data_IF_927047467286
#
_entry.id   IF_927047467286
#
_cell.length_a   1.000
_cell.length_b   1.000
_cell.length_c   1.000
_cell.angle_alpha   90.00
_cell.angle_beta   90.00
_cell.angle_gamma   90.00
#
_symmetry.space_group_name_H-M   'P 1'
#
loop_
_entity.id
_entity.type
_entity.pdbx_description
1 polymer ?
#
# COMPACT_ATOMS: atom_id res chain seq x y z
N UNK A 1 -18.73 -10.03 -6.54
CA UNK A 1 -17.37 -10.96 -6.42
C UNK A 1 -17.06 -11.83 -7.88
N UNK A 2 -15.42 -11.42 -7.96
CA UNK A 2 -15.02 -12.22 -9.05
C UNK A 2 -14.53 -13.15 -8.72
N UNK A 3 -13.44 -13.50 -7.89
CA UNK A 3 -12.61 -14.48 -7.31
C UNK A 3 -13.03 -14.71 -6.06
N UNK A 4 -12.92 -15.99 -5.58
CA UNK A 4 -12.65 -16.13 -3.80
C UNK A 4 -11.64 -17.23 -3.53
N UNK A 5 -11.13 -17.42 -2.20
CA UNK A 5 -10.46 -18.52 -1.72
C UNK A 5 -11.29 -18.79 -0.83
N UNK A 6 -11.69 -20.41 -1.33
CA UNK A 6 -12.72 -21.23 -0.99
C UNK A 6 -11.78 -22.72 -0.18
N UNK A 7 -12.20 -23.28 1.32
CA UNK A 7 -11.73 -23.96 1.73
C UNK A 7 -11.44 -25.62 1.47
N UNK A 8 -11.89 -25.64 0.36
CA UNK A 8 -11.76 -26.84 -0.84
C UNK A 8 -9.67 -27.45 -0.99
N UNK A 9 -9.64 -28.13 -0.81
CA UNK A 9 -8.33 -28.49 -1.51
C UNK A 9 -8.11 -28.07 -2.69
N UNK A 10 -7.01 -27.19 -2.86
CA UNK A 10 -6.46 -26.53 -3.77
C UNK A 10 -6.72 -25.42 -4.38
N UNK A 11 -8.05 -24.89 -3.77
CA UNK A 11 -8.81 -23.40 -4.24
C UNK A 11 -8.73 -22.33 -2.56
N UNK A 12 -7.44 -22.58 -2.10
CA UNK A 12 -6.91 -21.99 -1.41
C UNK A 12 -5.84 -21.24 -1.43
N UNK A 13 -5.17 -19.93 -1.47
CA UNK A 13 -4.15 -19.71 -1.58
C UNK A 13 -3.72 -18.26 -0.33
N UNK A 14 -2.80 -18.23 0.43
CA UNK A 14 -3.13 -17.02 1.11
C UNK A 14 -1.74 -16.06 0.32
N UNK A 15 -2.23 -14.80 0.56
CA UNK A 15 -1.80 -13.64 -0.10
C UNK A 15 -2.26 -13.38 -1.27
N UNK A 16 -3.72 -14.19 -2.08
CA UNK A 16 -4.51 -13.99 -2.80
C UNK A 16 -5.95 -14.10 -3.07
N UNK A 17 -6.36 -13.55 -3.74
CA UNK A 17 -7.34 -13.06 -3.64
C UNK A 17 -8.98 -14.43 -4.12
N UNK A 18 -7.77 -15.84 -4.44
CA UNK A 18 -8.85 -16.68 -4.45
C UNK A 18 -8.61 -17.26 -6.29
N UNK A 19 -9.50 -18.23 -6.81
CA UNK A 19 -9.60 -18.68 -7.95
C UNK A 19 -10.93 -17.46 -8.61
N UNK A 20 -10.85 -17.43 -10.18
CA UNK A 20 -11.83 -16.67 -10.65
C UNK A 20 -13.37 -17.59 -10.48
N UNK A 21 -14.53 -17.12 -10.01
CA UNK A 21 -15.54 -18.21 -10.05
C UNK A 21 -16.39 -18.13 -11.48
N UNK A 22 -17.13 -19.27 -11.50
CA UNK A 22 -17.94 -19.59 -12.35
C UNK A 22 -18.52 -18.47 -13.24
N UNK A 23 -18.63 -18.45 -14.36
CA UNK A 23 -19.38 -17.65 -15.36
C UNK A 23 -18.25 -16.33 -15.61
N UNK A 24 -17.57 -15.65 -14.63
CA UNK A 24 -16.67 -14.98 -14.55
C UNK A 24 -15.24 -15.21 -15.56
N UNK A 25 -14.87 -13.86 -16.52
CA UNK A 25 -13.73 -14.05 -16.98
C UNK A 25 -12.83 -13.05 -16.70
N UNK A 26 -11.49 -13.19 -16.44
CA UNK A 26 -10.63 -12.22 -16.12
C UNK A 26 -9.37 -12.29 -16.71
N UNK A 27 -8.92 -10.95 -17.17
CA UNK A 27 -7.73 -10.91 -17.98
C UNK A 27 -7.12 -9.88 -17.21
N UNK A 28 -5.94 -9.74 -17.76
CA UNK A 28 -4.60 -8.80 -17.58
C UNK A 28 -4.53 -7.85 -18.65
N UNK A 29 -4.17 -6.73 -18.21
CA UNK A 29 -4.40 -6.30 -19.36
C UNK A 29 -2.44 -5.92 -19.35
N UNK A 30 -2.57 -4.69 -20.63
CA UNK A 30 -0.73 -4.75 -20.86
C UNK A 30 -0.04 -3.90 -19.71
N UNK A 31 -1.03 -3.03 -18.80
CA UNK A 31 -0.53 -2.24 -18.01
C UNK A 31 -0.58 -2.86 -16.70
N UNK A 32 -1.27 -3.96 -17.07
CA UNK A 32 -1.23 -4.96 -15.37
C UNK A 32 -2.77 -4.74 -14.56
N UNK A 33 -3.75 -4.04 -15.64
CA UNK A 33 -4.94 -3.62 -14.83
C UNK A 33 -5.78 -5.13 -15.17
N UNK A 34 -6.20 -5.33 -13.67
CA UNK A 34 -7.13 -6.76 -13.70
C UNK A 34 -8.20 -6.53 -14.55
N UNK A 35 -8.64 -6.79 -15.84
CA UNK A 35 -10.50 -6.57 -16.67
C UNK A 35 -10.96 -7.80 -16.25
N UNK A 36 -12.47 -7.41 -15.88
CA UNK A 36 -13.68 -8.13 -15.44
C UNK A 36 -15.01 -7.91 -16.16
N UNK A 37 -15.40 -9.28 -16.73
CA UNK A 37 -16.61 -9.81 -17.67
C UNK A 37 -17.02 -10.81 -17.27
N UNK A 38 -18.65 -10.74 -16.70
CA UNK A 38 -19.60 -11.57 -16.48
C UNK A 38 -20.67 -11.11 -15.62
N UNK A 39 -22.20 -11.75 -15.66
CA UNK A 39 -23.06 -11.01 -15.00
C UNK A 39 -22.94 -10.73 -13.90
N UNK A 40 -21.79 -10.63 -13.38
CA UNK A 40 -21.32 -9.93 -11.99
C UNK A 40 -20.96 -8.60 -11.71
N UNK A 41 -20.63 -8.04 -13.13
CA UNK A 41 -20.72 -6.79 -13.40
C UNK A 41 -22.12 -5.74 -13.70
N UNK A 42 -21.38 -5.02 -13.10
CA UNK A 42 -22.60 -3.87 -13.06
C UNK A 42 -23.15 -3.42 -14.58
N UNK A 43 -24.33 -2.89 -15.02
CA UNK A 43 -24.42 -2.37 -16.18
C UNK A 43 -24.47 -0.78 -16.58
N UNK A 44 -23.63 -0.32 -15.46
CA UNK A 44 -23.16 0.95 -15.27
C UNK A 44 -23.42 1.96 -14.07
N UNK A 45 -22.68 3.10 -13.91
CA UNK A 45 -23.44 3.95 -12.99
C UNK A 45 -24.57 4.85 -13.10
N UNK A 46 -25.48 4.96 -12.26
CA UNK A 46 -26.28 5.48 -12.22
C UNK A 46 -26.52 7.01 -12.70
N UNK A 47 -27.01 7.68 -13.92
CA UNK A 47 -27.47 8.38 -14.19
C UNK A 47 -25.81 9.16 -14.81
N UNK A 48 -24.54 8.62 -14.98
CA UNK A 48 -23.26 8.69 -14.98
C UNK A 48 -22.64 8.24 -16.60
N UNK A 49 -22.85 8.20 -17.18
CA UNK A 49 -22.77 7.56 -18.40
C UNK A 49 -21.00 7.59 -18.76
N UNK A 50 -20.75 8.80 -18.87
CA UNK A 50 -19.31 8.89 -18.85
C UNK A 50 -18.34 8.16 -18.14
N UNK A 51 -18.72 8.44 -16.83
CA UNK A 51 -18.00 7.88 -15.83
C UNK A 51 -18.31 6.27 -16.00
N UNK A 52 -19.09 5.91 -16.56
CA UNK A 52 -19.15 4.42 -17.25
C UNK A 52 -18.64 3.95 -18.79
N UNK A 53 -18.48 5.10 -19.65
CA UNK A 53 -17.93 4.71 -20.43
C UNK A 53 -16.16 4.71 -20.07
N UNK A 54 -15.81 5.44 -19.05
CA UNK A 54 -14.44 5.13 -18.98
C UNK A 54 -14.04 3.98 -18.08
N UNK A 55 -14.88 3.30 -17.35
CA UNK A 55 -14.44 2.17 -16.72
C UNK A 55 -14.78 0.68 -17.36
N UNK A 56 -15.66 1.26 -18.97
CA UNK A 56 -15.62 -0.04 -19.75
C UNK A 56 -15.35 -0.07 -21.09
N UNK A 57 -14.50 -1.44 -21.41
CA UNK A 57 -14.02 -1.43 -22.90
C UNK A 57 -14.54 -3.04 -22.92
N UNK A 58 -15.64 -2.41 -24.21
CA UNK A 58 -16.93 -3.42 -24.66
C UNK A 58 -17.50 -3.91 -23.48
N UNK A 59 -16.88 -5.39 -23.52
CA UNK A 59 -17.78 -6.05 -22.37
C UNK A 59 -16.94 -6.23 -21.08
N UNK A 60 -15.80 -5.73 -21.01
CA UNK A 60 -14.68 -5.77 -20.02
C UNK A 60 -15.10 -4.59 -18.82
N UNK A 61 -15.18 -4.75 -17.35
CA UNK A 61 -15.22 -3.68 -16.78
C UNK A 61 -13.76 -3.18 -16.31
N UNK A 62 -13.12 -2.50 -16.12
CA UNK A 62 -11.75 -1.73 -15.70
C UNK A 62 -12.08 -1.71 -14.16
N UNK A 63 -11.08 -2.99 -13.30
CA UNK A 63 -11.30 -2.79 -11.83
C UNK A 63 -10.76 -1.62 -11.43
N UNK A 64 -9.75 -0.91 -11.89
CA UNK A 64 -8.74 0.08 -11.32
C UNK A 64 -8.12 -0.94 -10.16
N UNK A 65 -7.70 -2.08 -10.33
CA UNK A 65 -6.58 -3.08 -9.14
C UNK A 65 -5.54 -3.33 -10.23
N UNK A 66 -4.28 -3.42 -9.67
CA UNK A 66 -3.37 -4.06 -11.06
C UNK A 66 -3.11 -5.42 -10.04
N UNK A 67 -3.02 -6.48 -10.69
CA UNK A 67 -2.91 -7.74 -10.76
C UNK A 67 -2.37 -8.88 -11.18
N UNK A 68 -1.95 -10.10 -10.85
CA UNK A 68 -1.31 -11.53 -11.56
C UNK A 68 -2.69 -12.40 -11.54
N UNK A 69 -2.09 -12.97 -12.65
CA UNK A 69 -2.95 -14.59 -12.25
C UNK A 69 -1.89 -15.40 -12.54
N UNK A 70 -1.67 -16.75 -11.09
CA UNK A 70 -0.30 -17.47 -11.08
C UNK A 70 -0.56 -18.67 -12.07
N UNK A 71 0.49 -19.26 -12.26
CA UNK A 71 0.09 -20.75 -12.93
C UNK A 71 -0.71 -22.03 -12.69
N UNK A 72 -1.40 -21.53 -11.34
CA UNK A 72 -2.18 -22.64 -10.59
C UNK A 72 -3.63 -21.66 -11.04
N UNK A 73 -3.96 -20.77 -11.43
CA UNK A 73 -5.24 -19.72 -11.66
C UNK A 73 -5.63 -18.91 -10.43
N UNK A 74 -4.64 -18.43 -9.80
CA UNK A 74 -5.02 -18.11 -8.62
C UNK A 74 -4.65 -16.25 -8.68
N UNK A 75 -5.92 -15.78 -8.80
CA UNK A 75 -5.62 -14.03 -8.77
C UNK A 75 -5.27 -13.32 -7.38
N UNK A 76 -4.57 -12.92 -7.48
CA UNK A 76 -3.49 -11.65 -7.03
C UNK A 76 -3.61 -10.23 -6.97
N UNK A 77 -4.12 -9.71 -6.20
CA UNK A 77 -4.66 -8.35 -6.58
C UNK A 77 -2.58 -7.70 -5.39
N UNK A 78 -1.81 -6.81 -6.66
CA UNK A 78 -0.85 -6.09 -5.97
C UNK A 78 -0.78 -4.67 -5.62
N UNK A 79 -1.75 -3.72 -6.66
CA UNK A 79 -1.98 -2.29 -5.94
C UNK A 79 -2.97 -1.49 -6.99
N UNK A 80 -3.58 -0.43 -6.55
CA UNK A 80 -4.66 0.06 -7.55
C UNK A 80 -3.80 1.01 -8.10
N UNK A 81 -4.33 1.21 -9.20
CA UNK A 81 -3.86 1.69 -10.60
C UNK A 81 -4.01 3.17 -10.35
N UNK A 82 -4.50 3.94 -9.69
CA UNK A 82 -4.58 5.41 -9.02
C UNK A 82 -3.90 5.57 -8.10
N UNK A 83 -3.00 4.64 -7.65
CA UNK A 83 -2.29 4.58 -6.33
C UNK A 83 -1.11 4.90 -6.59
N UNK A 84 -0.73 4.02 -7.77
CA UNK A 84 0.36 3.82 -8.34
C UNK A 84 1.00 5.20 -8.90
N UNK A 85 2.71 5.50 -8.65
CA UNK A 85 3.00 6.60 -9.40
C UNK A 85 4.24 6.55 -10.32
N UNK A 86 5.11 7.05 -10.89
CA UNK A 86 6.15 7.16 -11.48
C UNK A 86 6.86 8.45 -10.65
N UNK A 87 8.53 7.82 -10.16
CA UNK A 87 9.60 8.45 -10.24
C UNK A 87 9.54 9.76 -11.24
N UNK A 88 10.80 10.54 -11.00
CA UNK A 88 11.67 11.64 -11.81
C UNK A 88 12.14 10.68 -12.96
N UNK A 89 12.62 9.56 -12.61
CA UNK A 89 13.23 8.40 -13.43
C UNK A 89 12.51 7.99 -14.55
N UNK A 90 10.83 8.09 -14.51
CA UNK A 90 10.28 7.40 -15.20
C UNK A 90 9.81 5.89 -14.68
N UNK A 91 10.39 5.34 -13.47
CA UNK A 91 9.87 4.00 -13.06
C UNK A 91 8.77 4.39 -12.26
N UNK A 92 7.95 3.20 -12.35
CA UNK A 92 6.75 3.13 -11.98
C UNK A 92 6.69 2.57 -10.65
N UNK A 93 6.45 3.07 -9.27
CA UNK A 93 6.58 2.45 -7.99
C UNK A 93 4.84 2.33 -7.61
N UNK A 94 4.67 0.56 -7.41
CA UNK A 94 3.45 -0.04 -6.38
C UNK A 94 2.89 0.45 -4.91
N UNK A 95 2.91 1.66 -4.81
CA UNK A 95 3.08 1.60 -2.88
C UNK A 95 2.56 0.43 -2.09
N UNK A 96 1.19 0.08 -2.42
CA UNK A 96 0.67 -1.03 -1.75
C UNK A 96 1.29 -2.26 -1.36
N UNK A 97 2.50 -2.94 -2.27
CA UNK A 97 3.30 -4.02 -2.32
C UNK A 97 4.45 -3.44 -1.38
N UNK A 98 4.83 -2.51 -1.23
CA UNK A 98 5.78 -1.93 -0.10
C UNK A 98 5.43 -1.70 0.71
N UNK A 99 4.37 -1.20 1.00
CA UNK A 99 3.59 -0.85 2.50
C UNK A 99 3.08 -2.24 2.94
N UNK A 100 2.68 -3.30 2.32
CA UNK A 100 2.11 -4.66 3.04
C UNK A 100 3.45 -5.23 3.12
N UNK A 101 4.12 -4.97 2.68
CA UNK A 101 5.89 -5.72 2.85
C UNK A 101 6.06 -5.07 4.28
N UNK A 102 6.48 -3.24 3.96
CA UNK A 102 7.07 -2.79 5.33
C UNK A 102 6.35 -3.46 6.66
N UNK A 103 5.05 -3.66 6.41
CA UNK A 103 4.15 -3.53 7.76
C UNK A 103 4.37 -4.95 8.62
N UNK A 104 5.15 -6.08 8.14
CA UNK A 104 5.65 -7.36 8.40
C UNK A 104 6.77 -6.88 9.65
N UNK A 105 7.35 -5.68 9.93
CA UNK A 105 7.67 -5.45 10.98
C UNK A 105 6.92 -5.22 12.33
N UNK A 106 7.38 -5.60 13.17
CA UNK A 106 6.67 -5.04 14.61
C UNK A 106 6.73 -3.61 14.79
N UNK A 107 7.75 -2.84 14.19
CA UNK A 107 8.04 -1.13 14.65
C UNK A 107 6.90 -0.37 13.88
N UNK A 108 6.50 -0.96 12.61
CA UNK A 108 5.64 -0.43 11.96
C UNK A 108 4.03 -0.66 12.03
N UNK A 109 3.56 0.43 12.74
CA UNK A 109 1.99 0.35 12.54
C UNK A 109 0.94 1.01 11.01
N UNK A 110 2.01 1.64 10.68
CA UNK A 110 0.72 2.30 9.52
C UNK A 110 2.36 3.34 8.76
N UNK A 111 2.62 2.91 7.39
CA UNK A 111 3.21 3.10 6.54
C UNK A 111 2.80 3.97 4.71
N UNK A 112 2.97 5.58 4.74
CA UNK A 112 2.63 5.58 3.69
C UNK A 112 4.20 5.99 2.31
N UNK A 113 3.85 5.58 1.75
CA UNK A 113 5.14 5.28 0.09
C UNK A 113 5.04 6.69 -0.62
N UNK A 114 5.51 7.69 -0.43
CA UNK A 114 5.62 8.92 -1.68
C UNK A 114 6.73 8.76 -2.43
N UNK A 115 6.51 9.85 -3.18
CA UNK A 115 7.59 9.65 -4.08
C UNK A 115 7.54 10.01 -5.87
N UNK A 116 6.19 9.98 -6.07
CA UNK A 116 5.58 11.04 -7.61
C UNK A 116 6.28 12.15 -8.05
N UNK A 117 6.61 11.58 -9.02
CA UNK A 117 7.42 13.00 -9.72
C UNK A 117 9.17 13.15 -8.61
N UNK A 118 9.29 12.62 -7.74
CA UNK A 118 10.62 12.43 -7.23
C UNK A 118 11.93 11.46 -7.57
N UNK A 119 12.99 11.91 -7.34
CA UNK A 119 14.18 10.57 -8.08
C UNK A 119 14.14 9.35 -7.07
N UNK A 120 13.65 9.24 -5.95
CA UNK A 120 13.62 8.03 -5.20
C UNK A 120 11.98 7.78 -4.48
N UNK A 121 11.43 6.45 -4.33
CA UNK A 121 10.44 6.19 -3.26
C UNK A 121 11.13 6.36 -1.74
N UNK A 122 10.25 8.01 -0.90
CA UNK A 122 10.60 7.59 0.56
C UNK A 122 9.05 7.10 1.24
N UNK A 123 9.32 7.20 2.27
CA UNK A 123 8.13 6.85 3.25
C UNK A 123 7.89 7.72 4.62
N UNK A 124 6.88 8.08 4.69
CA UNK A 124 6.48 8.47 5.98
C UNK A 124 5.63 7.18 7.01
N UNK A 125 5.81 7.19 8.02
CA UNK A 125 6.08 5.85 8.99
C UNK A 125 5.00 6.40 10.39
N UNK A 126 4.34 5.63 10.53
CA UNK A 126 3.53 6.01 12.06
C UNK A 126 4.08 4.81 12.90
N UNK A 127 5.17 4.77 14.04
CA UNK A 127 5.29 3.40 14.80
C UNK A 127 4.13 3.28 15.71
N UNK A 128 4.77 1.74 15.57
CA UNK A 128 3.53 1.06 16.32
C UNK A 128 4.24 1.77 18.17
N UNK A 129 3.21 2.50 19.02
CA UNK A 129 3.36 3.09 19.53
C UNK A 129 4.06 2.37 21.34
N UNK A 130 3.19 0.98 21.76
CA UNK A 130 3.17 0.51 22.66
C UNK A 130 4.62 -0.41 22.28
N UNK A 131 5.01 -0.91 21.06
CA UNK A 131 5.88 -1.60 20.81
C UNK A 131 7.38 -1.29 20.57
N UNK A 132 7.48 0.48 20.08
CA UNK A 132 8.57 1.04 20.42
C UNK A 132 9.19 1.63 21.89
N UNK A 133 8.18 2.36 22.40
CA UNK A 133 8.26 2.76 23.48
C UNK A 133 8.57 1.15 24.74
N UNK A 134 8.33 0.26 24.49
CA UNK A 134 8.72 -0.70 25.26
C UNK A 134 10.11 -1.38 24.81
N UNK A 135 10.35 -1.73 23.48
CA UNK A 135 11.79 -2.04 23.04
C UNK A 135 12.81 -0.76 23.47
N UNK A 136 12.41 0.78 23.74
CA UNK A 136 12.90 1.82 23.96
C UNK A 136 13.62 1.71 24.75
N UNK A 137 12.33 1.13 26.36
CA UNK A 137 12.63 0.88 27.85
C UNK A 137 13.68 -0.13 27.80
N UNK A 138 13.08 -1.22 27.16
CA UNK A 138 14.63 -2.56 27.11
C UNK A 138 16.30 -1.39 26.95
N UNK A 139 16.42 -1.10 26.13
CA UNK A 139 17.59 -0.44 25.50
C UNK A 139 17.99 0.69 26.35
N UNK A 140 17.49 0.92 27.61
CA UNK A 140 17.63 2.37 28.22
C UNK A 140 17.20 3.34 28.42
N UNK A 141 16.48 3.81 27.37
CA UNK A 141 15.73 4.74 27.12
C UNK A 141 14.83 5.02 27.80
N UNK A 142 14.10 6.20 28.24
CA UNK A 142 13.18 6.29 28.76
C UNK A 142 12.12 7.54 28.17
N UNK A 143 11.45 6.72 27.31
CA UNK A 143 10.29 7.67 26.80
C UNK A 143 9.13 7.77 27.62
N UNK A 144 8.37 8.70 26.94
CA UNK A 144 6.80 9.01 27.87
C UNK A 144 5.78 9.34 26.91
N UNK A 145 6.21 9.46 25.34
CA UNK A 145 5.39 9.55 24.11
C UNK A 145 5.90 9.42 22.85
N UNK A 146 5.11 9.24 22.40
CA UNK A 146 5.60 8.77 20.89
C UNK A 146 6.68 10.29 20.16
N UNK A 147 5.84 11.31 20.33
CA UNK A 147 6.85 12.96 19.87
C UNK A 147 8.32 12.67 20.31
N UNK A 148 8.45 12.39 21.51
CA UNK A 148 9.87 11.98 22.11
C UNK A 148 10.36 11.38 21.28
N UNK A 149 9.46 9.79 21.60
CA UNK A 149 10.52 8.80 20.89
C UNK A 149 11.18 8.53 19.35
N UNK A 150 10.43 9.44 18.67
CA UNK A 150 10.58 9.29 16.83
C UNK A 150 11.80 10.24 17.02
N UNK A 151 12.81 10.75 17.82
CA UNK A 151 13.83 11.56 17.64
C UNK A 151 14.91 11.04 18.38
N UNK A 152 15.01 10.20 18.88
CA UNK A 152 15.73 9.14 19.62
C UNK A 152 16.76 8.47 18.51
N UNK A 153 18.11 8.67 18.59
CA UNK A 153 18.92 8.44 17.27
C UNK A 153 18.57 6.45 17.16
N UNK A 154 18.54 5.84 18.61
CA UNK A 154 18.49 4.40 18.59
C UNK A 154 17.58 3.55 18.00
N UNK A 155 16.14 4.45 18.21
CA UNK A 155 14.54 4.31 17.51
C UNK A 155 14.99 4.75 15.55
N UNK A 156 15.63 5.64 15.50
CA UNK A 156 15.86 6.00 14.26
C UNK A 156 17.45 5.36 13.50
N UNK A 157 17.53 4.38 14.03
CA UNK A 157 18.84 3.68 13.59
C UNK A 157 17.79 1.96 13.48
N UNK A 158 16.94 2.01 14.69
CA UNK A 158 16.65 0.67 14.52
C UNK A 158 15.45 0.66 13.11
N UNK A 159 14.72 1.27 13.28
CA UNK A 159 13.94 1.88 11.47
C UNK A 159 14.75 1.32 10.37
N UNK A 160 15.88 2.21 10.81
CA UNK A 160 16.75 2.26 9.19
C UNK A 160 16.77 0.44 9.14
N UNK A 161 17.81 -0.27 10.25
CA UNK A 161 17.96 -1.20 9.83
C UNK A 161 16.22 -2.44 9.39
N UNK A 162 15.09 -2.55 10.04
CA UNK A 162 14.32 -2.92 9.39
C UNK A 162 13.78 -2.20 8.14
N UNK A 163 13.80 -1.19 7.58
CA UNK A 163 13.55 -0.86 5.90
C UNK A 163 15.12 -1.40 5.29
N UNK A 164 15.74 -1.81 5.92
CA UNK A 164 16.75 -2.21 4.59
C UNK A 164 16.80 -3.75 4.61
N UNK A 165 16.21 -4.37 5.60
CA UNK A 165 16.13 -5.99 5.91
C UNK A 165 14.82 -6.11 5.08
N UNK A 166 13.94 -5.56 5.28
CA UNK A 166 12.54 -5.37 3.78
C UNK A 166 12.91 -4.93 2.55
N UNK A 167 13.56 -3.78 2.33
CA UNK A 167 14.05 -3.59 1.14
C UNK A 167 14.79 -4.24 0.40
N UNK A 168 15.59 -5.42 0.79
CA UNK A 168 15.38 -7.00 -0.05
C UNK A 168 14.98 -7.49 -0.93
N UNK A 169 13.51 -7.22 -0.64
CA UNK A 169 12.67 -7.81 -1.25
C UNK A 169 12.14 -6.92 -2.93
N UNK A 170 12.85 -5.69 -2.38
CA UNK A 170 12.82 -4.80 -4.45
C UNK A 170 13.89 -4.57 -5.01
N UNK A 171 13.00 -4.61 -6.06
CA UNK A 171 14.44 -4.02 -6.89
C UNK A 171 14.96 -2.47 -6.43
N UNK A 172 16.24 -2.29 -6.86
CA UNK A 172 16.50 -0.66 -6.67
C UNK A 172 15.84 0.15 -6.27
N UNK A 173 14.68 0.42 -7.71
CA UNK A 173 14.12 1.35 -7.88
C UNK A 173 13.14 1.66 -7.32
N UNK A 174 12.79 0.83 -6.27
CA UNK A 174 11.46 0.50 -5.57
C UNK A 174 11.59 0.49 -4.31
N UNK A 175 12.90 0.39 -4.19
CA UNK A 175 13.61 0.55 -1.94
C UNK A 175 13.21 1.94 -1.91
N UNK A 176 12.53 1.80 -0.57
CA UNK A 176 12.45 3.12 0.39
C UNK A 176 13.42 3.52 0.82
N UNK A 177 14.33 5.24 0.24
CA UNK A 177 15.74 5.63 0.27
C UNK A 177 15.68 6.31 1.58
N UNK A 178 14.80 6.98 1.75
CA UNK A 178 14.31 7.78 2.81
C UNK A 178 13.19 7.67 3.43
N UNK A 179 13.49 7.96 4.95
CA UNK A 179 12.19 7.64 5.57
C UNK A 179 11.98 8.88 6.77
N UNK A 180 10.33 9.34 7.16
CA UNK A 180 10.28 10.28 8.45
C UNK A 180 9.36 9.34 9.20
N UNK A 181 10.00 9.23 10.36
CA UNK A 181 8.43 8.68 11.56
C UNK A 181 7.67 10.26 12.26
N UNK A 182 6.56 9.86 12.00
CA UNK A 182 5.03 10.97 12.45
C UNK A 182 5.40 10.87 14.20
N UNK A 183 5.32 12.06 14.52
CA UNK A 183 5.17 12.20 16.30
C UNK A 183 3.68 11.74 16.34
N UNK A 184 2.80 11.33 15.87
CA UNK A 184 1.18 10.89 16.44
C UNK A 184 0.94 10.00 15.54
N UNK A 185 -0.32 9.25 16.55
CA UNK A 185 -0.92 8.32 15.89
C UNK A 185 -1.91 8.86 14.27
N UNK A 186 -1.96 8.01 13.71
CA UNK A 186 -2.69 8.57 12.48
C UNK A 186 -4.32 7.39 12.88
N UNK A 187 -5.55 8.73 13.21
CA UNK A 187 -6.73 7.72 13.30
C UNK A 187 -7.89 8.13 12.78
N UNK A 188 -9.26 7.32 12.80
CA UNK A 188 -10.04 7.68 12.24
C UNK A 188 -10.87 9.01 12.47
N UNK A 189 -10.57 9.27 13.88
CA UNK A 189 -11.21 10.73 14.02
C UNK A 189 -10.70 11.90 13.41
N UNK A 190 -9.68 11.66 13.59
CA UNK A 190 -8.55 12.83 13.06
C UNK A 190 -8.45 13.06 11.51
N UNK A 191 -8.98 11.47 10.24
CA UNK A 191 -9.79 11.93 9.69
C UNK A 191 -8.10 11.40 8.55
N UNK A 192 -7.45 10.59 9.53
CA UNK A 192 -6.32 9.92 8.33
C UNK A 192 -6.45 8.33 7.95
N UNK A 193 -7.35 8.05 8.83
CA UNK A 193 -7.47 6.82 8.13
C UNK A 193 -9.50 6.77 7.96
N UNK A 194 -9.73 6.18 6.59
CA UNK A 194 -11.50 5.59 6.55
C UNK A 194 -11.70 4.38 7.50
N UNK A 195 -12.96 3.95 8.02
CA UNK A 195 -13.60 3.47 8.79
C UNK A 195 -12.70 1.93 8.88
N UNK A 196 -12.24 1.64 7.53
CA UNK A 196 -11.71 0.42 7.16
C UNK A 196 -10.68 0.05 7.18
N UNK A 197 -10.04 1.12 8.26
CA UNK A 197 -8.51 1.57 8.57
C UNK A 197 -7.55 1.78 7.18
N UNK A 198 -8.35 1.85 6.38
CA UNK A 198 -7.25 2.38 4.66
C UNK A 198 -6.85 4.20 4.86
N UNK A 199 -5.87 4.20 4.71
CA UNK A 199 -4.59 5.52 4.47
C UNK A 199 -5.95 6.54 3.53
N UNK A 200 -6.04 7.59 3.79
CA UNK A 200 -6.21 8.92 3.11
C UNK A 200 -5.36 9.56 2.63
N UNK A 201 -4.55 9.20 2.14
CA UNK A 201 -3.27 9.76 1.34
C UNK A 201 -3.33 11.09 0.95
N UNK A 202 -4.56 11.73 0.89
CA UNK A 202 -4.00 13.36 0.54
C UNK A 202 -4.22 14.16 2.23
N UNK A 203 -4.91 13.73 2.77
CA UNK A 203 -5.17 13.90 4.05
C UNK A 203 -3.77 13.92 4.49
N UNK A 204 -3.17 12.82 4.83
CA UNK A 204 -1.96 12.43 5.29
C UNK A 204 -0.55 12.98 4.44
N UNK A 205 -0.67 13.28 3.22
CA UNK A 205 -0.09 14.33 2.79
C UNK A 205 0.19 15.39 2.72
N UNK A 206 -0.92 16.09 2.86
CA UNK A 206 -1.71 17.60 3.23
C UNK A 206 -0.80 18.34 4.50
N UNK A 207 -1.14 17.07 5.56
CA UNK A 207 -0.83 17.07 6.90
C UNK A 207 0.68 17.44 7.42
N UNK A 208 1.48 16.44 6.29
CA UNK A 208 3.01 15.96 6.90
C UNK A 208 3.87 16.79 5.17
N UNK A 209 3.38 17.25 4.66
CA UNK A 209 4.18 18.32 3.40
C UNK A 209 5.41 18.22 3.84
N UNK A 210 5.67 19.37 4.96
CA UNK A 210 6.94 19.66 5.25
C UNK A 210 8.09 18.73 5.51
N UNK A 211 7.41 17.44 6.29
CA UNK A 211 8.13 16.05 6.48
C UNK A 211 8.59 15.14 5.28
N UNK A 212 7.48 15.60 4.22
CA UNK A 212 7.84 14.95 2.87
C UNK A 212 9.06 15.68 2.13
N UNK A 213 8.92 17.02 1.67
CA UNK A 213 9.63 17.88 1.62
C UNK A 213 11.16 17.97 2.41
N UNK A 214 11.80 17.45 3.24
CA UNK A 214 12.84 17.54 3.70
C UNK A 214 13.60 15.99 3.70
N UNK A 215 12.47 15.15 3.36
CA UNK A 215 13.31 13.76 2.55
C UNK A 215 14.21 13.97 1.24
N UNK A 216 13.64 14.83 0.65
CA UNK A 216 14.38 15.22 -0.76
C UNK A 216 15.32 16.23 -0.61
N UNK A 217 15.21 17.02 0.21
CA UNK A 217 16.50 18.68 0.21
C UNK A 217 17.51 17.60 -0.01
#
# INVERSE_FOLDING_TARGET
VISVNDMRESHFRIGTVGKVIDGVTVKIAEDGEILCKGPNVMMGYYKEEEKTKEVMSGDYFHTGDIGEIDADGFLKITDRKKEMFKTSGGKYIAPQVIENQMKQSLFIEQIMVVGAGRKMPAALIQPNVEYVINWLKEEGVSCTSLAAAVKETKLIEAFQNEIDTHNQHFGSWEQIKKFQLTPEEWTIDEGHLTPTMKLKRKVIKDKYDGLIESMYA
#
